data_IF_406814866984
#
_entry.id   IF_406814866984
#
_cell.length_a   1.000
_cell.length_b   1.000
_cell.length_c   1.000
_cell.angle_alpha   90.00
_cell.angle_beta   90.00
_cell.angle_gamma   90.00
#
_symmetry.space_group_name_H-M   'P 1'
#
loop_
_entity.id
_entity.type
_entity.pdbx_description
1 polymer ?
#
# COMPACT_ATOMS: atom_id res chain seq x y z
N UNK A 1 16.23 -4.95 21.46
CA UNK A 1 16.49 -4.05 20.06
C UNK A 1 15.61 -4.18 18.59
N UNK A 2 15.21 -3.39 18.34
CA UNK A 2 13.72 -3.88 17.65
C UNK A 2 14.11 -4.14 16.10
N UNK A 3 14.02 -5.51 15.75
CA UNK A 3 14.84 -5.88 14.15
C UNK A 3 13.86 -5.00 13.29
N UNK A 4 14.70 -4.24 13.00
CA UNK A 4 13.95 -3.08 11.37
C UNK A 4 14.84 -3.65 10.38
N UNK A 5 13.76 -3.62 9.25
CA UNK A 5 14.11 -4.38 8.08
C UNK A 5 13.25 -3.26 6.66
N UNK A 6 14.19 -3.04 5.67
CA UNK A 6 13.88 -2.08 4.76
C UNK A 6 13.47 -2.29 3.57
N UNK A 7 12.50 -2.12 2.67
CA UNK A 7 12.08 -2.68 1.05
C UNK A 7 11.57 -1.44 0.81
N UNK A 8 11.55 -1.88 -0.98
CA UNK A 8 11.25 -1.12 -1.90
C UNK A 8 9.66 -0.93 -2.40
N UNK A 9 8.93 -1.57 -1.74
CA UNK A 9 7.30 -2.11 -1.56
C UNK A 9 6.87 -2.18 -0.22
N UNK A 10 5.85 -1.93 -0.31
CA UNK A 10 4.72 -2.61 1.03
C UNK A 10 4.35 -3.92 0.94
N UNK A 11 3.49 -4.27 -0.74
CA UNK A 11 3.14 -5.28 -1.13
C UNK A 11 3.89 -6.60 -1.06
N UNK A 12 5.15 -6.43 -1.30
CA UNK A 12 5.97 -7.69 -1.36
C UNK A 12 7.34 -6.88 -0.61
N UNK A 13 7.27 -7.75 0.52
CA UNK A 13 8.30 -7.77 1.47
C UNK A 13 9.05 -8.66 2.03
N UNK A 14 9.95 -9.45 0.68
CA UNK A 14 11.11 -10.24 0.68
C UNK A 14 12.24 -10.05 0.39
N UNK A 15 13.23 -10.56 -0.09
CA UNK A 15 14.80 -10.38 -0.34
C UNK A 15 15.13 -10.17 -1.40
N UNK A 16 14.01 -10.35 -2.64
CA UNK A 16 13.99 -9.23 -3.62
C UNK A 16 13.69 -7.76 -3.45
N UNK A 17 12.78 -7.82 -2.78
CA UNK A 17 12.24 -5.81 -2.51
C UNK A 17 13.17 -5.37 -1.00
N UNK A 18 13.62 -6.05 -0.50
CA UNK A 18 15.13 -5.79 0.75
C UNK A 18 15.94 -4.46 0.14
N UNK A 19 16.13 -3.85 1.01
CA UNK A 19 17.05 -2.78 0.76
C UNK A 19 18.20 -3.17 1.56
N UNK A 20 19.49 -3.02 1.02
CA UNK A 20 20.89 -3.30 1.74
C UNK A 20 20.92 -1.77 2.92
N UNK A 21 22.03 -2.13 4.00
CA UNK A 21 21.94 -1.39 4.73
C UNK A 21 22.28 0.31 4.32
N UNK A 22 22.88 0.40 3.47
CA UNK A 22 23.45 1.87 3.42
C UNK A 22 22.75 2.31 1.98
N UNK A 23 21.87 1.73 1.48
CA UNK A 23 20.85 2.26 0.07
C UNK A 23 20.45 4.21 0.06
N UNK A 24 20.30 3.96 -1.11
CA UNK A 24 20.16 5.70 -1.23
C UNK A 24 18.72 6.21 -1.95
N UNK A 25 17.77 5.45 -1.68
CA UNK A 25 16.47 5.44 -2.58
C UNK A 25 15.55 6.31 -1.22
N UNK A 26 15.49 7.30 -1.71
CA UNK A 26 14.64 8.59 -1.59
C UNK A 26 13.16 8.10 -0.87
N UNK A 27 12.40 7.11 -1.87
CA UNK A 27 10.96 6.45 -0.98
C UNK A 27 11.34 5.14 -0.60
N UNK A 28 11.23 4.45 0.54
CA UNK A 28 11.52 3.41 1.04
C UNK A 28 10.09 2.96 1.80
N UNK A 29 10.20 1.61 2.30
CA UNK A 29 9.36 1.37 3.68
C UNK A 29 10.39 0.41 4.56
N UNK A 30 10.04 0.87 5.54
CA UNK A 30 10.88 0.42 7.47
C UNK A 30 9.97 -0.21 7.87
N UNK A 31 9.86 -1.95 8.32
CA UNK A 31 8.92 -2.82 8.70
C UNK A 31 9.64 -3.14 9.99
N UNK A 32 8.63 -3.56 11.00
CA UNK A 32 9.38 -4.20 12.08
C UNK A 32 8.16 -4.67 12.73
N UNK A 33 8.12 -5.75 13.59
CA UNK A 33 7.24 -6.37 14.35
C UNK A 33 6.98 -5.06 15.77
N UNK A 34 5.93 -4.52 15.90
CA UNK A 34 5.72 -3.93 17.45
C UNK A 34 5.10 -5.11 18.65
N UNK A 35 6.00 -5.40 19.41
CA UNK A 35 5.49 -6.19 20.67
C UNK A 35 4.39 -5.58 21.86
N UNK A 36 3.85 -4.54 21.67
CA UNK A 36 2.86 -3.57 21.96
C UNK A 36 2.06 -4.25 21.24
N UNK A 37 1.84 -4.80 20.24
CA UNK A 37 0.31 -4.32 19.25
C UNK A 37 0.18 -6.22 18.79
N UNK A 38 1.20 -6.64 18.97
CA UNK A 38 1.69 -8.16 18.67
C UNK A 38 1.27 -8.45 16.87
N UNK A 39 1.71 -7.08 15.98
CA UNK A 39 1.62 -7.51 14.79
C UNK A 39 3.07 -6.50 13.88
N UNK A 40 2.98 -6.70 12.82
CA UNK A 40 4.00 -6.07 11.93
C UNK A 40 3.37 -4.62 11.53
N UNK A 41 4.17 -3.70 11.70
CA UNK A 41 4.17 -2.22 10.88
C UNK A 41 4.89 -2.06 10.43
N UNK A 42 4.43 -1.26 9.26
CA UNK A 42 5.21 -0.82 8.09
C UNK A 42 5.20 0.73 8.00
N UNK A 43 6.48 1.42 8.13
CA UNK A 43 6.58 2.98 8.09
C UNK A 43 6.80 3.18 6.58
N UNK A 44 6.22 4.26 5.76
CA UNK A 44 6.67 4.68 4.36
C UNK A 44 7.49 6.36 4.61
N UNK A 45 8.48 5.93 4.14
CA UNK A 45 9.93 7.56 3.71
C UNK A 45 9.57 7.93 3.02
N UNK A 46 9.63 9.08 2.31
CA UNK A 46 10.19 9.92 1.41
C UNK A 46 10.70 11.11 1.95
N UNK A 47 12.03 10.90 1.24
CA UNK A 47 12.81 11.84 1.53
C UNK A 47 13.09 12.39 3.51
N UNK A 48 13.11 10.59 3.89
CA UNK A 48 13.43 11.10 5.16
C UNK A 48 12.70 11.01 5.97
N UNK A 49 11.61 11.55 5.47
CA UNK A 49 10.52 12.06 6.32
C UNK A 49 9.31 10.79 6.40
N UNK A 50 8.47 10.59 7.73
CA UNK A 50 7.38 9.41 7.87
C UNK A 50 6.48 9.86 6.96
N UNK A 51 5.41 9.42 5.92
CA UNK A 51 5.02 10.10 5.57
C UNK A 51 3.27 9.17 5.85
N UNK A 52 3.27 7.98 6.55
CA UNK A 52 2.15 6.81 6.26
C UNK A 52 2.79 5.56 6.97
N UNK A 53 1.98 5.16 7.87
CA UNK A 53 2.18 4.13 8.42
C UNK A 53 0.99 2.60 8.27
N UNK A 54 1.45 1.65 7.72
CA UNK A 54 0.63 0.52 7.72
C UNK A 54 0.68 -0.40 8.77
N UNK A 55 -0.32 -1.07 9.67
CA UNK A 55 -0.29 -1.77 10.57
C UNK A 55 -1.16 -3.29 9.10
N UNK A 56 -0.53 -4.33 9.59
CA UNK A 56 -1.17 -5.28 8.82
C UNK A 56 -1.81 -6.41 9.48
N UNK A 57 -2.34 -7.20 8.74
CA UNK A 57 -3.17 -8.10 9.24
C UNK A 57 -4.34 -8.06 10.87
N UNK A 58 -4.31 -6.75 10.55
CA UNK A 58 -5.18 -6.61 12.32
C UNK A 58 -6.38 -6.48 12.61
N UNK A 59 -7.61 -6.63 13.14
CA UNK A 59 -8.58 -7.00 13.14
C UNK A 59 -9.40 -5.72 14.63
N UNK A 60 -8.45 -5.24 15.60
CA UNK A 60 -8.56 -4.67 16.67
C UNK A 60 -8.22 -3.55 16.32
N UNK A 61 -9.02 -2.48 15.90
CA UNK A 61 -9.18 -1.10 14.64
C UNK A 61 -8.79 -0.37 16.44
N UNK A 62 -9.32 -0.37 17.35
CA UNK A 62 -9.34 0.70 18.73
C UNK A 62 -7.89 0.69 18.99
N UNK A 63 -6.96 -0.40 19.65
CA UNK A 63 -5.99 -0.50 20.27
C UNK A 63 -4.74 -0.25 19.10
N UNK A 64 -5.50 -0.61 17.76
CA UNK A 64 -4.40 0.59 16.62
C UNK A 64 -4.48 1.71 16.75
N UNK A 65 -5.73 2.29 16.88
CA UNK A 65 -6.06 4.09 17.04
C UNK A 65 -5.66 4.50 17.91
N UNK A 66 -4.91 4.02 19.30
CA UNK A 66 -4.33 4.31 20.51
C UNK A 66 -3.02 4.34 20.22
N UNK A 67 -2.70 3.55 19.96
CA UNK A 67 -0.90 2.96 19.64
C UNK A 67 -0.78 4.07 18.76
N UNK A 68 -1.51 4.55 17.38
CA UNK A 68 -0.93 5.13 16.57
C UNK A 68 -1.38 6.82 16.77
N UNK A 69 -2.26 7.35 17.86
CA UNK A 69 -2.69 8.74 18.57
C UNK A 69 -0.76 8.68 19.48
N UNK A 70 -0.30 7.93 19.85
CA UNK A 70 0.24 7.79 21.04
C UNK A 70 2.21 8.09 20.21
N UNK A 71 1.89 7.73 18.86
CA UNK A 71 3.23 7.82 18.47
C UNK A 71 3.32 8.40 16.80
N UNK A 72 2.43 8.10 16.27
CA UNK A 72 2.15 9.19 14.89
C UNK A 72 0.77 10.09 14.59
N UNK A 73 0.69 10.65 15.49
CA UNK A 73 -0.65 11.88 15.66
C UNK A 73 -0.92 12.61 14.24
N UNK A 74 0.16 12.73 13.53
CA UNK A 74 -0.10 13.53 12.32
C UNK A 74 -0.09 12.75 11.00
N UNK A 75 0.09 11.75 11.35
CA UNK A 75 0.47 10.57 10.31
C UNK A 75 -0.37 10.14 9.36
N UNK A 76 -0.43 9.48 8.45
CA UNK A 76 -2.20 9.10 8.24
C UNK A 76 -1.98 7.41 8.55
N UNK A 77 -3.23 7.12 9.40
CA UNK A 77 -3.33 5.74 9.41
C UNK A 77 -3.48 4.31 8.55
N UNK A 78 -2.97 3.84 8.16
CA UNK A 78 -3.08 2.60 7.08
C UNK A 78 -3.55 1.45 7.86
N UNK A 79 -4.58 0.68 7.34
CA UNK A 79 -4.77 -0.63 7.65
C UNK A 79 -4.46 -1.74 6.25
N UNK A 80 -3.40 -2.53 6.60
CA UNK A 80 -2.65 -3.09 5.23
C UNK A 80 -3.30 -4.74 5.65
N UNK A 81 -4.12 -5.03 4.60
CA UNK A 81 -4.96 -6.72 4.97
C UNK A 81 -4.51 -7.78 3.33
N UNK A 82 -3.96 -8.85 3.38
CA UNK A 82 -3.93 -9.32 2.45
C UNK A 82 -5.12 -10.82 2.13
N UNK A 83 -6.10 -10.67 1.28
CA UNK A 83 -6.96 -11.33 1.48
C UNK A 83 -7.61 -12.74 0.76
N UNK A 84 -5.96 -12.55 -0.39
CA UNK A 84 -6.07 -13.94 -0.61
C UNK A 84 -3.82 -13.69 -1.68
N UNK A 85 -3.22 -14.56 -1.91
CA UNK A 85 -2.28 -14.65 -2.29
C UNK A 85 -1.82 -13.11 -3.46
N UNK A 86 -2.92 -13.14 -4.31
CA UNK A 86 -3.08 -12.08 -5.31
C UNK A 86 -4.24 -10.94 -5.06
N UNK A 87 -4.41 -10.82 -3.57
CA UNK A 87 -5.19 -9.56 -3.61
C UNK A 87 -5.23 -8.64 -2.26
N UNK A 88 -4.79 -7.44 -2.22
CA UNK A 88 -4.24 -6.64 -1.30
C UNK A 88 -5.18 -5.77 -0.70
N UNK A 89 -6.21 -5.35 0.43
CA UNK A 89 -6.35 -4.17 1.06
C UNK A 89 -5.79 -3.20 1.44
N UNK A 90 -6.00 -1.66 1.22
CA UNK A 90 -5.78 -0.89 2.11
C UNK A 90 -6.48 0.12 2.14
N UNK A 91 -6.74 -0.07 3.40
CA UNK A 91 -7.98 0.99 4.14
C UNK A 91 -7.18 2.14 4.53
N UNK A 92 -7.80 3.46 4.39
CA UNK A 92 -6.95 4.97 4.60
C UNK A 92 -7.76 5.60 5.82
N UNK A 93 -7.09 5.59 6.82
CA UNK A 93 -7.67 6.80 7.81
C UNK A 93 -7.46 7.83 8.23
N UNK A 94 -7.59 9.43 8.15
CA UNK A 94 -7.45 10.33 8.47
C UNK A 94 -8.08 10.89 10.08
N UNK A 95 -7.62 11.67 10.87
CA UNK A 95 -8.27 11.73 12.41
C UNK A 95 -9.36 10.47 12.77
N UNK A 96 -8.98 9.25 12.52
CA UNK A 96 -9.63 8.38 13.03
C UNK A 96 -11.11 7.88 11.73
N UNK A 97 -11.13 8.78 11.14
CA UNK A 97 -12.47 8.49 9.98
C UNK A 97 -11.45 7.94 9.17
N UNK A 98 -12.60 7.00 8.43
CA UNK A 98 -12.30 6.29 7.31
C UNK A 98 -12.51 6.77 6.42
N UNK A 99 -11.37 6.88 5.08
CA UNK A 99 -11.36 8.23 4.14
C UNK A 99 -11.23 7.36 2.52
N UNK A 100 -10.99 6.05 2.55
CA UNK A 100 -10.47 5.26 1.26
C UNK A 100 -10.18 3.88 1.57
N UNK A 101 -10.97 3.33 0.62
CA UNK A 101 -10.37 1.70 0.26
C UNK A 101 -9.53 1.79 -0.81
N UNK A 102 -8.46 0.85 -0.92
CA UNK A 102 -7.97 0.62 -2.08
C UNK A 102 -7.94 -1.00 -2.25
N UNK A 103 -8.10 -1.76 -3.41
CA UNK A 103 -8.00 -2.97 -3.99
C UNK A 103 -7.37 -2.69 -4.81
N UNK A 104 -6.34 -3.83 -4.59
CA UNK A 104 -5.05 -4.07 -5.60
C UNK A 104 -5.18 -5.85 -6.01
N UNK A 105 -4.98 -6.23 -6.81
CA UNK A 105 -4.79 -7.39 -7.45
C UNK A 105 -3.77 -8.01 -8.57
N UNK A 106 -3.04 -8.51 -7.88
CA UNK A 106 -1.94 -9.43 -8.71
C UNK A 106 -1.49 -10.17 -9.86
N UNK A 107 -1.17 -10.13 -10.65
CA UNK A 107 -1.26 -11.85 -11.08
C UNK A 107 0.07 -12.95 -10.51
N UNK A 108 0.04 -13.83 -11.37
CA UNK A 108 0.69 -14.93 -10.11
C UNK A 108 2.68 -14.42 -10.47
N UNK A 109 2.77 -13.82 -11.29
CA UNK A 109 4.12 -13.18 -11.24
C UNK A 109 4.50 -11.74 -10.37
N UNK A 110 3.18 -11.29 -9.29
CA UNK A 110 3.22 -10.46 -8.46
C UNK A 110 3.34 -9.24 -9.16
N UNK A 111 2.65 -9.11 -10.75
CA UNK A 111 2.49 -7.70 -11.38
C UNK A 111 1.05 -7.09 -11.14
N UNK A 112 0.78 -5.99 -11.25
CA UNK A 112 -0.06 -5.26 -10.67
C UNK A 112 -1.11 -5.26 -11.98
N UNK A 113 -2.12 -6.08 -11.64
CA UNK A 113 -3.24 -6.35 -12.85
C UNK A 113 -4.28 -4.70 -12.79
N UNK A 114 -4.90 -4.86 -11.76
CA UNK A 114 -5.84 -3.56 -11.50
C UNK A 114 -5.81 -3.27 -10.12
N UNK A 115 -6.06 -1.97 -9.99
CA UNK A 115 -6.71 -1.42 -8.98
C UNK A 115 -7.70 -0.65 -8.92
N UNK A 116 -8.65 -0.69 -7.52
CA UNK A 116 -10.07 -0.15 -8.04
C UNK A 116 -9.68 0.82 -6.53
N UNK A 117 -9.96 2.03 -6.63
CA UNK A 117 -10.09 3.10 -5.50
C UNK A 117 -11.66 3.49 -5.12
N UNK A 118 -12.39 3.27 -3.79
CA UNK A 118 -13.12 3.69 -3.20
C UNK A 118 -13.53 4.91 -2.53
N UNK A 119 -14.45 5.70 -2.25
CA UNK A 119 -14.04 6.79 -1.49
C UNK A 119 -14.78 6.11 0.26
N UNK A 120 -15.15 7.27 0.80
CA UNK A 120 -15.60 7.39 2.40
C UNK A 120 -17.18 6.86 2.32
N UNK A 121 -17.72 6.90 1.37
CA UNK A 121 -19.54 6.78 0.66
C UNK A 121 -19.16 5.12 -0.06
N UNK A 122 -18.04 4.71 -0.35
CA UNK A 122 -17.58 3.30 -0.84
C UNK A 122 -18.14 3.27 -2.47
N UNK A 123 -18.08 4.64 -3.02
CA UNK A 123 -18.35 5.28 -4.29
C UNK A 123 -17.04 4.28 -4.84
N UNK A 124 -16.77 3.93 -6.41
CA UNK A 124 -15.77 3.79 -6.79
C UNK A 124 -15.17 5.00 -7.51
N UNK A 125 -14.16 5.56 -7.07
CA UNK A 125 -13.60 7.24 -7.69
C UNK A 125 -13.04 6.77 -8.80
N UNK A 126 -12.44 5.44 -8.81
CA UNK A 126 -11.43 5.46 -10.04
C UNK A 126 -10.77 3.10 -10.24
N UNK A 127 -11.25 3.14 -11.16
CA UNK A 127 -10.46 1.66 -11.65
C UNK A 127 -9.25 1.69 -12.41
N UNK A 128 -8.05 1.11 -12.81
CA UNK A 128 -6.99 1.11 -13.45
C UNK A 128 -6.82 -0.50 -13.69
N UNK A 129 -6.58 -0.62 -15.19
CA UNK A 129 -6.36 -1.58 -15.19
C UNK A 129 -5.09 -1.92 -16.04
N UNK A 130 -3.78 -2.41 -15.90
CA UNK A 130 -2.63 -2.22 -16.08
C UNK A 130 -2.12 -3.31 -17.41
N UNK A 131 -1.75 -3.27 -18.30
CA UNK A 131 -1.47 -4.14 -19.50
C UNK A 131 -0.23 -4.07 -19.79
N UNK A 132 0.33 -5.28 -20.11
CA UNK A 132 1.26 -5.75 -20.18
C UNK A 132 1.80 -6.17 -21.74
N UNK A 133 3.16 -5.89 -22.43
CA UNK A 133 3.47 -6.57 -23.13
C UNK A 133 3.78 -8.05 -23.90
N UNK A 134 3.81 -8.96 -22.56
CA UNK A 134 3.88 -10.32 -22.37
C UNK A 134 3.61 -10.85 -21.00
N UNK A 135 4.04 -12.19 -20.72
CA UNK A 135 3.78 -12.59 -19.35
C UNK A 135 5.48 -12.57 -18.89
N UNK A 136 6.82 -12.22 -19.64
CA UNK A 136 7.69 -11.68 -19.75
C UNK A 136 8.26 -10.35 -18.75
N UNK A 137 7.15 -9.38 -19.26
CA UNK A 137 7.58 -8.10 -18.61
C UNK A 137 7.03 -8.14 -17.55
N UNK A 138 8.31 -7.04 -16.74
CA UNK A 138 8.33 -6.78 -15.23
C UNK A 138 6.95 -5.60 -15.58
N UNK A 139 7.09 -4.63 -15.95
CA UNK A 139 6.55 -2.78 -15.79
C UNK A 139 5.10 -3.28 -17.23
N UNK A 140 4.46 -2.74 -16.85
CA UNK A 140 3.30 -2.31 -17.86
C UNK A 140 3.62 -1.08 -18.43
N UNK A 141 3.24 -1.69 -20.09
CA UNK A 141 3.19 -0.70 -21.55
C UNK A 141 2.21 0.03 -21.45
N UNK A 142 1.29 -0.15 -20.59
CA UNK A 142 -0.21 0.69 -20.56
C UNK A 142 -0.74 0.87 -19.42
N UNK A 143 -1.54 1.72 -18.94
CA UNK A 143 -2.45 1.82 -18.06
C UNK A 143 -3.71 2.41 -18.77
N UNK A 144 -5.31 1.58 -18.11
CA UNK A 144 -6.32 2.06 -18.62
C UNK A 144 -6.76 2.78 -17.38
N UNK A 145 -7.58 3.73 -17.15
CA UNK A 145 -7.52 4.67 -15.82
C UNK A 145 -9.42 4.69 -16.16
N UNK A 146 -10.45 3.90 -15.76
CA UNK A 146 -11.82 4.44 -15.61
C UNK A 146 -12.68 5.41 -14.73
N UNK A 147 -12.55 6.54 -14.75
CA UNK A 147 -13.09 7.42 -13.78
C UNK A 147 -14.91 7.46 -13.64
N UNK A 148 -15.69 6.09 -12.59
CA UNK A 148 -17.08 6.53 -12.97
C UNK A 148 -18.11 7.97 -12.94
N UNK A 149 -17.06 9.10 -12.45
CA UNK A 149 -17.56 10.29 -11.75
C UNK A 149 -17.49 10.96 -13.17
N UNK A 150 -16.89 10.99 -14.08
CA UNK A 150 -16.70 10.90 -15.16
C UNK A 150 -17.84 10.34 -16.30
N UNK A 151 -17.42 9.18 -16.85
CA UNK A 151 -18.17 8.18 -17.31
C UNK A 151 -16.95 7.81 -18.40
N UNK A 152 -15.74 8.17 -18.31
CA UNK A 152 -14.71 8.36 -19.20
C UNK A 152 -13.55 7.06 -18.74
N UNK A 153 -13.11 6.58 -19.91
CA UNK A 153 -11.28 5.91 -20.08
C UNK A 153 -10.56 6.70 -20.61
N UNK A 154 -9.42 6.88 -19.96
CA UNK A 154 -8.14 7.64 -20.58
C UNK A 154 -7.53 6.17 -20.62
N UNK A 155 -6.71 6.25 -21.69
CA UNK A 155 -5.15 5.65 -21.69
C UNK A 155 -3.69 6.24 -21.54
N UNK A 156 -2.76 5.79 -20.91
CA UNK A 156 -1.83 6.17 -20.82
C UNK A 156 -0.74 5.59 -21.22
N UNK A 157 -0.02 5.84 -22.05
CA UNK A 157 1.38 4.48 -22.27
C UNK A 157 2.81 4.88 -21.82
N UNK A 158 3.31 3.94 -20.89
CA UNK A 158 4.20 3.64 -19.53
C UNK A 158 5.51 4.11 -20.51
N UNK A 159 6.77 4.79 -19.96
CA UNK A 159 7.71 5.01 -20.46
C UNK A 159 8.47 3.96 -19.95
#
# INVERSE_FOLDING_TARGET
MINVKEYRSVFFQDEKSRLPQNHNEKRFFRSYISDVLDIKITERLSNGKLIEVYYHETYILEKVKDFHQTHYAEIPLVLFQTKSKNTIFIETYKNYEFQLLEIFRFDEFRREKESLRFLDDYSLSQYNESIYANEQAEFPIKEKLFYPSLWQIHEEDMD
#
